data_IF_181545994263
#
_entry.id   IF_181545994263
#
_cell.length_a   1.000
_cell.length_b   1.000
_cell.length_c   1.000
_cell.angle_alpha   90.00
_cell.angle_beta   90.00
_cell.angle_gamma   90.00
#
_symmetry.space_group_name_H-M   'P 1'
#
loop_
_entity.id
_entity.type
_entity.pdbx_description
1 polymer ?
#
# COMPACT_ATOMS: atom_id res chain seq x y z
N UNK A 1 11.70 -14.42 -13.72
CA UNK A 1 11.14 -13.28 -13.66
C UNK A 1 9.85 -13.02 -13.74
N UNK A 2 9.05 -14.05 -13.45
CA UNK A 2 7.97 -14.24 -13.89
C UNK A 2 6.72 -13.98 -12.87
N UNK A 3 7.13 -13.95 -11.83
CA UNK A 3 6.38 -14.07 -10.19
C UNK A 3 5.63 -12.18 -9.83
N UNK A 4 5.99 -11.34 -10.25
CA UNK A 4 6.03 -9.87 -9.45
C UNK A 4 4.72 -9.67 -9.49
N UNK A 5 3.87 -10.30 -8.85
CA UNK A 5 2.39 -9.96 -8.51
C UNK A 5 1.96 -9.20 -7.58
N UNK A 6 1.24 -8.06 -7.42
CA UNK A 6 0.58 -7.34 -6.63
C UNK A 6 0.05 -8.31 -5.39
N UNK A 7 -0.02 -8.33 -4.14
CA UNK A 7 -0.13 -9.36 -3.06
C UNK A 7 -1.24 -8.12 -2.25
N UNK A 8 -2.17 -8.92 -1.62
CA UNK A 8 -3.29 -8.26 -0.21
C UNK A 8 -2.78 -8.34 0.69
N UNK A 9 -3.27 -7.99 1.57
CA UNK A 9 -3.29 -8.06 3.13
C UNK A 9 -3.11 -9.77 3.62
N UNK A 10 -4.14 -10.70 2.88
CA UNK A 10 -3.95 -11.91 3.28
C UNK A 10 -2.49 -12.63 2.84
N UNK A 11 -2.00 -12.31 1.38
CA UNK A 11 -0.67 -12.95 1.02
C UNK A 11 0.56 -12.32 1.76
N UNK A 12 0.22 -11.05 1.95
CA UNK A 12 1.76 -10.74 3.32
C UNK A 12 1.51 -11.12 4.46
N UNK A 13 -0.12 -11.37 5.14
CA UNK A 13 0.05 -12.12 6.23
C UNK A 13 0.24 -13.67 6.28
N UNK A 14 0.63 -14.38 5.55
CA UNK A 14 1.05 -15.87 4.88
C UNK A 14 2.80 -15.54 4.81
N UNK A 15 3.07 -14.64 4.18
CA UNK A 15 4.60 -14.60 4.06
C UNK A 15 5.38 -13.96 5.40
N UNK A 16 4.39 -13.12 6.26
CA UNK A 16 4.75 -12.78 7.83
C UNK A 16 4.61 -13.97 8.21
N UNK A 17 3.73 -15.15 8.24
CA UNK A 17 3.59 -16.27 9.21
C UNK A 17 4.93 -17.02 9.39
N UNK A 18 5.11 -17.58 7.95
CA UNK A 18 6.57 -17.83 7.94
C UNK A 18 7.82 -17.48 8.41
N UNK A 19 7.76 -16.08 7.78
CA UNK A 19 9.38 -15.13 8.54
C UNK A 19 9.31 -15.20 10.12
N UNK A 20 7.98 -15.15 10.44
CA UNK A 20 7.58 -15.48 12.37
C UNK A 20 8.13 -17.07 12.57
N UNK A 21 7.85 -17.50 12.04
CA UNK A 21 8.06 -19.53 12.08
C UNK A 21 9.51 -19.83 11.97
N UNK A 22 9.93 -18.68 10.91
CA UNK A 22 11.85 -19.06 10.26
C UNK A 22 13.00 -18.57 11.83
N UNK A 23 12.26 -17.07 12.21
CA UNK A 23 12.96 -16.54 13.35
C UNK A 23 12.46 -17.02 14.48
N UNK A 24 11.74 -18.00 14.64
CA UNK A 24 11.25 -18.13 16.35
C UNK A 24 12.25 -20.05 16.14
N UNK A 25 11.82 -20.39 14.84
CA UNK A 25 12.75 -21.78 14.92
C UNK A 25 14.61 -21.64 14.96
N UNK A 26 15.05 -20.35 14.23
CA UNK A 26 16.88 -19.85 14.04
C UNK A 26 17.13 -19.59 15.19
N UNK A 27 16.23 -19.11 16.14
CA UNK A 27 16.56 -17.77 17.14
C UNK A 27 16.83 -16.68 16.64
N UNK A 28 16.68 -16.33 15.61
CA UNK A 28 17.52 -15.35 14.77
C UNK A 28 15.94 -14.09 14.12
N UNK A 29 15.95 -13.09 14.53
CA UNK A 29 15.19 -11.93 14.49
C UNK A 29 15.32 -11.52 13.06
N UNK A 30 16.31 -11.37 12.41
CA UNK A 30 16.52 -10.72 11.07
C UNK A 30 15.67 -11.12 10.21
N UNK A 31 14.96 -12.76 9.70
CA UNK A 31 14.20 -12.42 8.69
C UNK A 31 12.85 -11.80 8.89
N UNK A 32 12.21 -11.96 10.35
CA UNK A 32 10.94 -11.00 10.48
C UNK A 32 11.34 -9.44 10.44
N UNK A 33 12.55 -9.37 11.00
CA UNK A 33 12.98 -7.15 10.95
C UNK A 33 12.98 -7.07 9.10
N UNK A 34 13.61 -7.77 8.78
CA UNK A 34 13.86 -7.36 7.41
C UNK A 34 12.33 -7.47 6.33
N UNK A 35 11.43 -8.28 6.84
CA UNK A 35 10.07 -8.25 6.50
C UNK A 35 9.41 -7.13 6.35
N UNK A 36 9.66 -7.15 8.04
CA UNK A 36 9.19 -5.33 8.03
C UNK A 36 9.50 -4.16 7.82
N UNK A 37 10.69 -3.84 7.85
CA UNK A 37 11.65 -2.82 7.01
C UNK A 37 11.22 -2.94 5.70
N UNK A 38 10.62 -4.26 4.82
CA UNK A 38 10.55 -4.33 3.05
C UNK A 38 9.56 -3.75 2.70
N UNK A 39 8.58 -4.07 3.81
CA UNK A 39 6.70 -3.47 3.98
C UNK A 39 6.77 -2.06 4.53
N UNK A 40 7.68 -1.55 5.36
CA UNK A 40 7.63 -0.05 5.93
C UNK A 40 8.16 0.97 4.72
N UNK A 41 9.39 0.23 4.03
CA UNK A 41 10.20 0.86 2.83
C UNK A 41 8.89 0.79 1.86
N UNK A 42 8.01 -0.19 1.00
CA UNK A 42 7.05 -0.38 0.08
C UNK A 42 5.69 0.64 0.63
N UNK A 43 5.28 0.88 1.86
CA UNK A 43 4.41 1.38 2.36
C UNK A 43 4.67 2.67 2.37
N UNK A 44 5.56 3.68 2.68
CA UNK A 44 6.08 4.53 2.56
C UNK A 44 6.56 5.18 1.23
N UNK A 45 7.26 4.30 0.49
CA UNK A 45 6.95 4.79 -1.25
C UNK A 45 5.64 5.11 -1.56
N UNK A 46 5.05 3.78 -1.64
CA UNK A 46 3.82 3.90 -1.91
C UNK A 46 2.95 5.30 -1.43
N UNK A 47 2.87 5.91 -0.26
CA UNK A 47 2.18 6.52 0.40
C UNK A 47 2.62 8.40 -0.40
N UNK A 48 4.36 8.27 -0.66
CA UNK A 48 4.19 9.08 -1.54
C UNK A 48 3.98 9.49 -3.30
N UNK A 49 2.99 8.26 -3.20
CA UNK A 49 2.61 8.81 -4.74
C UNK A 49 1.66 9.53 -5.13
N UNK A 50 1.29 10.20 -5.99
CA UNK A 50 0.35 11.22 -6.27
C UNK A 50 -1.07 10.96 -6.38
N UNK A 51 -1.33 9.71 -6.04
CA UNK A 51 -2.59 9.01 -5.89
C UNK A 51 -3.53 9.51 -4.94
N UNK A 52 -4.72 9.99 -5.83
CA UNK A 52 -5.80 10.71 -4.74
C UNK A 52 -6.37 9.15 -3.62
N UNK A 53 -6.87 9.70 -2.25
CA UNK A 53 -6.70 9.17 -1.28
C UNK A 53 -5.62 8.58 -0.50
N UNK A 54 -4.51 8.83 -0.75
CA UNK A 54 -3.09 8.51 -0.35
C UNK A 54 -2.50 9.91 0.13
N UNK A 55 -1.54 9.87 1.38
CA UNK A 55 -0.72 10.93 1.52
C UNK A 55 -0.46 11.89 0.67
N UNK A 56 0.70 11.42 -0.41
CA UNK A 56 0.87 11.98 -1.82
C UNK A 56 0.17 12.56 -2.08
N UNK A 57 -1.74 12.34 -2.65
CA UNK A 57 -1.96 12.88 -3.07
C UNK A 57 -2.69 14.26 -2.40
N UNK A 58 -2.48 14.20 -1.17
CA UNK A 58 -2.90 15.49 -0.65
C UNK A 58 -1.60 16.45 -0.80
N UNK A 59 -0.19 15.81 -0.95
CA UNK A 59 0.78 16.81 -1.03
C UNK A 59 0.78 17.37 -2.53
N UNK A 60 0.55 16.22 -3.05
CA UNK A 60 0.45 16.81 -4.68
C UNK A 60 -0.48 18.25 -4.54
N UNK A 61 -1.57 18.18 -4.03
CA UNK A 61 -2.58 19.12 -3.94
C UNK A 61 -1.92 20.55 -3.59
N UNK A 62 -1.42 20.52 -2.45
CA UNK A 62 -0.37 21.09 -1.63
C UNK A 62 -0.09 21.72 -2.48
N UNK A 63 0.67 21.38 -3.25
CA UNK A 63 1.90 21.74 -4.18
C UNK A 63 1.08 22.78 -4.84
N UNK A 64 0.21 22.00 -6.02
CA UNK A 64 -0.49 22.81 -6.44
C UNK A 64 -1.20 24.34 -6.10
N UNK A 65 -1.54 23.92 -5.52
CA UNK A 65 -2.28 25.12 -4.41
C UNK A 65 -1.15 26.16 -4.31
N UNK A 66 -0.04 25.97 -3.64
CA UNK A 66 1.61 26.61 -3.47
C UNK A 66 1.55 27.53 -5.24
N UNK A 67 2.02 26.40 -5.95
CA UNK A 67 2.00 27.38 -7.43
C UNK A 67 0.97 27.95 -7.86
N UNK A 68 -0.49 27.57 -7.58
CA UNK A 68 -1.60 28.13 -7.98
C UNK A 68 -1.98 30.06 -7.58
N UNK A 69 -1.11 30.07 -5.97
CA UNK A 69 -1.61 30.75 -5.37
C UNK A 69 -2.93 31.26 -4.83
N UNK A 70 -3.99 30.45 -5.09
CA UNK A 70 -5.22 30.32 -4.81
C UNK A 70 -5.63 28.54 -4.32
N UNK A 71 -6.26 28.67 -3.28
CA UNK A 71 -7.42 27.77 -2.71
C UNK A 71 -8.13 26.56 -3.58
N UNK A 72 -7.83 25.19 -3.98
CA UNK A 72 -8.49 24.51 -4.36
C UNK A 72 -10.07 24.17 -3.53
N UNK A 73 -11.21 24.21 -4.30
CA UNK A 73 -12.37 24.17 -3.36
C UNK A 73 -12.52 23.06 -2.55
N UNK A 74 -12.77 23.13 -1.46
CA UNK A 74 -12.73 21.39 -0.94
C UNK A 74 -13.85 20.49 -0.80
N UNK A 75 -14.72 20.95 -1.64
CA UNK A 75 -15.61 19.97 -2.47
C UNK A 75 -14.89 19.09 -3.47
N UNK A 76 -13.99 19.80 -4.38
CA UNK A 76 -13.77 19.11 -5.78
C UNK A 76 -12.59 18.30 -5.25
N UNK A 77 -11.78 18.68 -3.96
CA UNK A 77 -10.61 17.62 -3.46
C UNK A 77 -11.16 16.79 -2.66
N UNK A 78 -12.29 16.47 -1.82
CA UNK A 78 -13.00 15.75 -1.22
C UNK A 78 -13.47 14.97 -2.85
N UNK A 79 -14.57 14.91 -3.59
CA UNK A 79 -14.65 14.34 -4.59
C UNK A 79 -13.46 13.27 -5.29
N UNK A 80 -12.07 14.52 -5.62
CA UNK A 80 -11.04 13.33 -6.14
C UNK A 80 -10.70 12.11 -5.11
N UNK A 81 -10.67 12.52 -3.90
CA UNK A 81 -10.07 11.98 -2.93
C UNK A 81 -11.35 10.62 -2.66
N UNK A 82 -12.53 10.91 -2.56
CA UNK A 82 -13.57 9.90 -2.67
C UNK A 82 -13.66 8.93 -3.90
N UNK A 83 -13.26 9.59 -4.85
CA UNK A 83 -13.00 8.37 -6.23
C UNK A 83 -12.33 7.99 -6.37
N UNK A 84 -11.14 8.14 -5.99
CA UNK A 84 -9.32 7.32 -5.25
C UNK A 84 -10.05 6.53 -4.61
N UNK A 85 -10.37 6.44 -3.54
CA UNK A 85 -10.33 5.93 -2.00
C UNK A 85 -11.49 4.62 -3.11
N UNK A 86 -12.66 4.96 -3.66
CA UNK A 86 -13.57 3.87 -4.28
C UNK A 86 -12.67 2.96 -5.66
N UNK A 87 -11.49 3.00 -6.13
CA UNK A 87 -10.91 3.14 -7.27
C UNK A 87 -10.06 2.14 -6.03
N UNK A 88 -9.25 2.61 -5.06
CA UNK A 88 -8.29 1.78 -4.07
C UNK A 88 -9.21 0.53 -3.41
N UNK A 89 -9.97 0.70 -2.83
CA UNK A 89 -10.97 0.08 -2.09
C UNK A 89 -11.58 -1.79 -2.79
N UNK A 90 -11.61 -0.87 -4.89
CA UNK A 90 -12.19 -1.71 -5.15
C UNK A 90 -10.79 -2.90 -5.93
N UNK A 91 -9.63 -2.27 -5.94
CA UNK A 91 -8.28 -2.81 -6.12
C UNK A 91 -8.17 -3.78 -5.41
N UNK A 92 -8.06 -3.09 -3.76
CA UNK A 92 -7.96 -4.26 -2.46
C UNK A 92 -8.93 -5.39 -2.44
N UNK A 93 -9.94 -5.19 -2.98
CA UNK A 93 -10.87 -6.42 -3.34
C UNK A 93 -10.78 -7.23 -4.34
N UNK A 94 -9.98 -6.63 -5.27
CA UNK A 94 -9.60 -7.74 -6.31
C UNK A 94 -8.38 -8.63 -6.25
N UNK A 95 -7.48 -8.08 -5.71
CA UNK A 95 -6.03 -8.54 -4.83
C UNK A 95 -6.64 -9.50 -3.88
N UNK A 96 -7.38 -9.37 -3.08
CA UNK A 96 -7.77 -10.21 -1.87
C UNK A 96 -8.81 -11.86 -2.96
N UNK A 97 -9.46 -11.18 -3.47
CA UNK A 97 -9.93 -12.23 -4.12
C UNK A 97 -8.69 -13.09 -4.89
N UNK A 98 -8.22 -12.51 -5.78
CA UNK A 98 -6.61 -13.15 -6.20
C UNK A 98 -5.89 -14.33 -5.45
N UNK A 99 -5.70 -13.75 -4.33
CA UNK A 99 -4.75 -14.20 -3.11
C UNK A 99 -5.85 -15.31 -2.50
N UNK A 100 -6.94 -15.60 -2.24
CA UNK A 100 -7.80 -16.44 -2.28
C UNK A 100 -7.72 -17.54 -3.46
N UNK A 101 -8.07 -17.21 -4.49
CA UNK A 101 -8.19 -18.12 -5.44
C UNK A 101 -6.73 -18.53 -6.32
N UNK A 102 -5.69 -18.00 -6.33
CA UNK A 102 -4.73 -18.54 -6.06
C UNK A 102 -3.71 -18.11 -5.03
N UNK A 103 -3.54 -18.91 -4.34
CA UNK A 103 -2.48 -18.47 -2.99
C UNK A 103 -1.20 -18.43 -3.35
N UNK A 104 -0.21 -18.03 -2.32
CA UNK A 104 1.05 -17.82 -2.58
C UNK A 104 1.80 -18.43 -2.05
N UNK A 105 1.37 -19.53 -1.53
CA UNK A 105 2.06 -20.88 -1.26
C UNK A 105 0.80 -22.27 -1.28
#
# INVERSE_FOLDING_TARGET
PEEARPVSAIGISQIAGQAAEVSVLSGNLFPILNMIAFISVALGFTNLLPIPALDGGRILFVLIEAVRGRRIEPEREGMVHVVGMVVLLSLMVLLIVQDIVNPVF
#
